data_IF_382000021122
#
_entry.id   IF_382000021122
#
_cell.length_a   1.000
_cell.length_b   1.000
_cell.length_c   1.000
_cell.angle_alpha   90.00
_cell.angle_beta   90.00
_cell.angle_gamma   90.00
#
_symmetry.space_group_name_H-M   'P 1'
#
loop_
_entity.id
_entity.type
_entity.pdbx_description
1 polymer ?
#
# COMPACT_ATOMS: atom_id res chain seq x y z
N UNK A 1 23.99 8.94 -12.22
CA UNK A 1 22.22 8.87 -12.09
C UNK A 1 21.85 10.18 -13.45
N UNK A 2 20.57 9.71 -13.49
CA UNK A 2 19.88 10.21 -14.20
C UNK A 2 19.21 11.54 -14.08
N UNK A 3 18.93 12.26 -14.32
CA UNK A 3 18.58 14.63 -13.98
C UNK A 3 17.51 13.61 -14.08
N UNK A 4 16.87 13.38 -15.63
CA UNK A 4 14.92 12.86 -15.88
C UNK A 4 14.92 11.50 -15.94
N UNK A 5 13.89 10.61 -15.25
CA UNK A 5 13.94 9.06 -15.11
C UNK A 5 12.43 9.13 -15.54
N UNK A 6 11.67 8.24 -16.10
CA UNK A 6 10.27 7.70 -15.92
C UNK A 6 10.49 6.26 -16.00
N UNK A 7 9.14 5.59 -15.31
CA UNK A 7 9.07 3.87 -15.52
C UNK A 7 7.87 3.60 -15.45
N UNK A 8 7.25 2.81 -16.12
CA UNK A 8 5.84 1.99 -16.47
C UNK A 8 5.88 1.12 -15.11
N UNK A 9 4.77 1.34 -14.14
CA UNK A 9 4.13 0.42 -13.55
C UNK A 9 3.40 -0.89 -14.29
N UNK A 10 3.06 -0.70 -15.24
CA UNK A 10 3.05 -2.32 -16.19
C UNK A 10 4.25 -3.04 -16.74
N UNK A 11 5.45 -2.03 -16.50
CA UNK A 11 7.09 -2.79 -16.45
C UNK A 11 8.02 -2.56 -15.48
N UNK A 12 7.28 -2.63 -14.20
CA UNK A 12 7.57 -2.54 -12.63
C UNK A 12 9.52 -3.15 -12.33
N UNK A 13 9.98 -1.74 -11.28
CA UNK A 13 10.87 -2.94 -10.73
C UNK A 13 10.72 -4.12 -10.21
N UNK A 14 9.85 -4.19 -9.34
CA UNK A 14 9.31 -5.23 -8.47
C UNK A 14 7.72 -5.63 -8.65
N UNK A 15 7.32 -6.86 -8.21
CA UNK A 15 5.69 -6.86 -8.36
C UNK A 15 5.34 -7.65 -7.23
N UNK A 16 4.55 -7.40 -6.35
CA UNK A 16 3.77 -8.19 -5.00
C UNK A 16 2.30 -8.77 -5.63
N UNK A 17 1.98 -9.97 -5.11
CA UNK A 17 0.79 -10.00 -5.67
C UNK A 17 0.31 -11.18 -4.23
N UNK A 18 0.27 -11.19 -3.58
CA UNK A 18 -0.33 -11.83 -2.29
C UNK A 18 -1.65 -11.87 -2.63
N UNK A 19 -2.31 -12.78 -1.92
CA UNK A 19 -3.78 -12.57 -2.32
C UNK A 19 -4.60 -11.62 -2.15
N UNK A 20 -5.37 -11.23 -3.32
CA UNK A 20 -6.23 -10.52 -3.95
C UNK A 20 -5.37 -8.69 -3.98
N UNK A 21 -4.34 -9.03 -3.62
CA UNK A 21 -3.50 -7.95 -4.08
C UNK A 21 -2.41 -7.83 -5.26
N UNK A 22 -2.30 -6.69 -6.10
CA UNK A 22 -1.41 -6.35 -6.86
C UNK A 22 -0.44 -4.82 -6.48
N UNK A 23 0.78 -5.34 -6.40
CA UNK A 23 1.46 -3.86 -5.83
C UNK A 23 2.78 -3.63 -6.86
N UNK A 24 2.90 -3.12 -7.58
CA UNK A 24 3.36 -2.65 -8.69
C UNK A 24 4.64 -1.59 -8.12
N UNK A 25 5.89 -2.13 -8.05
CA UNK A 25 6.83 -0.64 -7.42
C UNK A 25 8.14 -0.23 -8.23
N UNK A 26 8.28 0.82 -8.68
CA UNK A 26 9.00 1.48 -9.30
C UNK A 26 9.78 2.08 -8.61
N UNK A 27 11.45 2.35 -9.00
CA UNK A 27 12.29 2.59 -8.10
C UNK A 27 12.90 3.61 -8.55
N UNK A 28 13.38 4.77 -8.32
CA UNK A 28 14.13 6.27 -8.53
C UNK A 28 15.31 5.91 -7.73
N UNK A 29 16.03 5.26 -7.21
CA UNK A 29 17.11 5.65 -6.28
C UNK A 29 16.70 5.74 -4.95
N UNK A 30 16.54 6.80 -4.37
CA UNK A 30 16.04 7.07 -3.02
C UNK A 30 14.80 7.45 -2.85
N UNK A 31 13.87 7.15 -4.30
CA UNK A 31 12.55 7.80 -3.97
C UNK A 31 11.94 6.30 -4.87
N UNK A 32 10.71 5.79 -4.40
CA UNK A 32 9.81 4.62 -5.00
C UNK A 32 8.60 5.44 -5.55
N UNK A 33 7.80 4.82 -6.19
CA UNK A 33 6.45 4.78 -6.62
C UNK A 33 5.66 3.38 -6.82
N UNK A 34 4.37 3.47 -6.08
CA UNK A 34 3.76 1.81 -6.51
C UNK A 34 2.26 2.41 -6.49
N UNK A 35 1.84 1.39 -7.06
CA UNK A 35 0.64 1.11 -7.62
C UNK A 35 -0.23 -0.09 -6.80
N UNK A 36 -1.04 0.15 -6.26
CA UNK A 36 -1.50 -0.64 -5.48
C UNK A 36 -3.35 -1.11 -5.73
N UNK A 37 -3.51 -2.34 -6.22
CA UNK A 37 -4.78 -2.41 -6.48
C UNK A 37 -4.86 -3.63 -5.60
N UNK A 38 -6.08 -3.46 -4.86
CA UNK A 38 -6.54 -4.18 -3.84
C UNK A 38 -8.42 -5.02 -4.22
N UNK A 39 -8.36 -6.23 -4.21
CA UNK A 39 -9.88 -6.90 -4.93
C UNK A 39 -10.88 -6.21 -3.78
N UNK A 40 -12.42 -6.80 -4.12
CA UNK A 40 -13.46 -6.76 -3.14
C UNK A 40 -12.69 -8.28 -2.41
N UNK A 41 -13.13 -7.87 -1.00
CA UNK A 41 -12.71 -9.13 0.26
C UNK A 41 -11.49 -8.68 0.36
N UNK A 42 -10.81 -8.11 0.20
CA UNK A 42 -9.50 -7.37 0.52
C UNK A 42 -9.14 -7.51 1.88
N UNK A 43 -8.70 -8.05 2.91
CA UNK A 43 -7.94 -7.59 4.65
C UNK A 43 -7.06 -7.72 4.92
N UNK A 44 -6.03 -6.62 5.15
CA UNK A 44 -4.63 -6.93 5.61
C UNK A 44 -4.35 -8.20 6.46
N UNK A 45 -5.33 -8.22 7.40
CA UNK A 45 -5.13 -9.24 8.55
C UNK A 45 -5.19 -10.93 7.85
N UNK A 46 -5.62 -10.82 6.61
CA UNK A 46 -6.00 -12.33 5.92
C UNK A 46 -5.17 -12.48 4.58
N UNK A 47 -4.83 -11.36 4.13
CA UNK A 47 -4.43 -11.38 2.95
C UNK A 47 -2.88 -11.39 2.66
N UNK A 48 -2.68 -10.14 3.63
CA UNK A 48 -1.13 -9.68 3.81
C UNK A 48 -0.41 -10.18 5.23
N UNK A 49 -0.92 -9.87 6.40
CA UNK A 49 -0.66 -10.82 7.17
C UNK A 49 0.42 -12.10 7.48
N UNK A 50 -0.39 -13.14 6.78
CA UNK A 50 0.14 -14.28 6.34
C UNK A 50 1.57 -14.28 5.77
N UNK A 51 2.18 -13.28 5.04
CA UNK A 51 3.27 -13.30 4.19
C UNK A 51 4.42 -12.36 5.11
N UNK A 52 3.75 -11.21 6.14
CA UNK A 52 4.72 -10.36 6.56
C UNK A 52 4.99 -10.88 8.00
N UNK A 53 3.84 -11.85 8.59
CA UNK A 53 4.33 -12.03 9.42
C UNK A 53 4.09 -11.09 11.39
N UNK A 54 3.99 -9.96 11.04
CA UNK A 54 3.28 -9.10 12.17
C UNK A 54 1.56 -9.35 12.43
N UNK A 55 1.36 -9.11 13.78
CA UNK A 55 0.24 -8.49 14.02
C UNK A 55 -0.81 -7.46 13.53
N UNK A 56 -0.63 -6.87 13.02
CA UNK A 56 -0.81 -5.20 12.07
C UNK A 56 0.59 -4.95 11.29
N UNK A 57 -0.12 -4.01 10.31
CA UNK A 57 1.18 -3.38 9.30
C UNK A 57 2.02 -2.78 9.87
N UNK A 58 3.21 -3.37 9.79
CA UNK A 58 4.32 -2.31 10.40
C UNK A 58 4.43 -1.02 9.65
N UNK A 59 4.25 -1.22 8.19
CA UNK A 59 5.06 -0.26 7.39
C UNK A 59 4.01 0.77 7.44
N UNK A 60 4.67 1.86 6.98
CA UNK A 60 3.84 3.24 7.44
C UNK A 60 3.71 3.34 5.47
N UNK A 61 2.30 4.12 5.16
CA UNK A 61 2.38 4.96 4.37
C UNK A 61 1.52 5.91 3.71
N UNK A 62 1.48 6.18 2.27
CA UNK A 62 1.62 7.78 2.40
C UNK A 62 1.29 7.53 1.05
N UNK A 63 -0.05 8.12 0.41
CA UNK A 63 -0.34 8.22 -0.50
C UNK A 63 -1.33 8.75 -1.35
N UNK A 64 -2.21 8.33 -2.46
CA UNK A 64 -3.81 8.41 -2.88
C UNK A 64 -4.68 7.58 -3.39
N UNK A 65 -6.07 7.64 -3.29
CA UNK A 65 -6.90 6.36 -3.79
C UNK A 65 -7.50 7.37 -4.99
N UNK A 66 -7.13 6.30 -5.87
CA UNK A 66 -7.54 6.95 -7.33
C UNK A 66 -9.26 6.27 -7.31
N UNK A 67 -9.41 4.89 -7.05
CA UNK A 67 -10.77 4.33 -7.14
C UNK A 67 -11.08 3.74 -5.89
N UNK A 68 -11.96 3.39 -5.53
CA UNK A 68 -12.84 2.37 -4.62
C UNK A 68 -12.59 3.06 -3.14
N UNK A 69 -13.00 2.08 -2.10
CA UNK A 69 -12.80 2.61 -0.95
C UNK A 69 -12.33 1.39 0.25
N UNK A 70 -11.77 2.36 1.20
CA UNK A 70 -10.70 1.61 1.82
C UNK A 70 -11.21 2.08 3.44
N UNK A 71 -11.45 1.35 4.49
CA UNK A 71 -11.31 1.90 5.95
C UNK A 71 -10.29 1.03 6.39
N UNK A 72 -9.50 1.97 7.70
CA UNK A 72 -8.16 1.61 8.05
C UNK A 72 -8.60 1.48 9.61
N UNK A 73 -7.84 0.42 10.38
CA UNK A 73 -7.64 1.01 11.69
C UNK A 73 -6.66 1.17 12.36
N UNK A 74 -6.08 1.64 13.60
CA UNK A 74 -5.02 1.71 13.78
C UNK A 74 -5.10 0.76 15.47
N UNK A 75 -3.72 0.27 16.11
CA UNK A 75 -4.15 -0.45 17.21
C UNK A 75 -4.00 0.82 18.41
N UNK A 76 -4.53 1.82 18.02
CA UNK A 76 -4.43 2.94 19.03
C UNK A 76 -6.32 2.92 18.83
N UNK A 77 -6.64 2.26 18.28
CA UNK A 77 -8.68 2.17 18.22
C UNK A 77 -8.84 3.50 17.40
N UNK A 78 -8.08 4.56 16.32
CA UNK A 78 -9.01 5.11 15.42
C UNK A 78 -8.50 4.55 14.19
N UNK A 79 -9.89 4.96 13.56
CA UNK A 79 -10.02 4.63 12.47
C UNK A 79 -10.27 6.00 11.03
N UNK A 80 -10.42 5.82 10.29
CA UNK A 80 -10.50 6.67 8.88
C UNK A 80 -11.49 5.52 7.62
N UNK A 81 -11.44 6.23 7.05
CA UNK A 81 -12.51 5.47 5.71
C UNK A 81 -11.94 6.51 4.47
N UNK A 82 -11.04 5.99 3.57
CA UNK A 82 -10.60 6.89 2.61
C UNK A 82 -11.02 6.12 1.48
N UNK A 83 -11.58 7.16 0.31
CA UNK A 83 -11.98 7.10 -0.74
C UNK A 83 -11.10 7.82 -2.19
N UNK A 84 -11.75 7.48 -3.00
CA UNK A 84 -11.23 8.42 -4.63
C UNK A 84 -11.38 9.72 -4.39
N UNK A 85 -10.28 10.65 -4.79
CA UNK A 85 -9.74 12.10 -4.20
C UNK A 85 -9.48 11.99 -2.93
N UNK A 86 -9.18 11.29 -2.10
CA UNK A 86 -8.42 11.28 -0.92
C UNK A 86 -6.77 11.14 -0.62
N UNK A 87 -6.38 11.97 -0.21
CA UNK A 87 -4.79 11.25 -0.09
C UNK A 87 -4.61 11.14 1.80
N UNK A 88 -3.57 10.01 2.08
CA UNK A 88 -4.07 9.53 3.11
C UNK A 88 -2.39 9.57 3.62
N UNK A 89 -2.00 9.44 5.44
CA UNK A 89 -1.38 8.61 5.53
C UNK A 89 -1.50 7.64 6.73
N UNK A 90 -0.94 6.60 6.70
CA UNK A 90 -1.03 5.40 7.38
C UNK A 90 -0.07 5.44 8.45
N UNK A 91 0.62 5.52 9.77
CA UNK A 91 1.21 4.83 10.81
C UNK A 91 1.02 3.79 10.83
N UNK A 92 2.41 2.71 10.76
CA UNK A 92 2.80 1.23 11.32
C UNK A 92 2.09 0.87 12.75
N UNK A 93 1.19 0.36 12.64
CA UNK A 93 0.45 -0.68 13.40
C UNK A 93 -1.21 -0.42 12.78
N UNK A 94 -1.61 -0.48 12.02
CA UNK A 94 -3.32 -0.64 11.57
C UNK A 94 -3.41 -2.31 10.56
N UNK A 95 -4.53 -2.13 10.79
CA UNK A 95 -5.32 -3.19 9.45
C UNK A 95 -6.42 -2.45 8.61
N UNK A 96 -6.72 -2.83 7.63
CA UNK A 96 -7.17 -2.16 6.90
C UNK A 96 -8.11 -3.02 5.80
N UNK A 97 -9.46 -2.88 5.40
CA UNK A 97 -10.16 -3.52 3.98
C UNK A 97 -10.54 -2.78 3.43
N UNK A 98 -11.00 -3.40 2.22
CA UNK A 98 -11.55 -2.70 1.01
C UNK A 98 -12.97 -2.71 1.55
N UNK A 99 -13.65 -1.69 1.01
CA UNK A 99 -15.36 -1.59 1.22
C UNK A 99 -16.08 -1.50 0.35
N UNK A 100 -17.10 -2.56 0.23
CA UNK A 100 -17.92 -2.65 -1.24
C UNK A 100 -17.19 -3.72 -2.25
N UNK A 101 -18.02 -3.45 -3.61
CA UNK A 101 -17.72 -4.00 -4.29
C UNK A 101 -16.87 -3.84 -5.50
N UNK A 102 -16.06 -2.48 -5.19
CA UNK A 102 -14.78 -2.34 -6.12
C UNK A 102 -13.62 -2.37 -5.58
N UNK A 103 -13.23 -2.68 -7.09
CA UNK A 103 -11.61 -2.87 -6.28
C UNK A 103 -11.24 -1.50 -6.29
N UNK A 104 -10.04 -1.22 -5.11
CA UNK A 104 -9.34 0.01 -4.68
C UNK A 104 -7.84 0.44 -5.69
N UNK A 105 -7.74 1.44 -6.40
CA UNK A 105 -6.64 1.56 -6.62
C UNK A 105 -5.87 2.50 -5.41
N UNK A 106 -4.54 2.21 -5.32
CA UNK A 106 -3.84 3.73 -4.55
C UNK A 106 -2.89 3.76 -5.35
N UNK A 107 -1.82 4.87 -5.46
CA UNK A 107 -0.57 4.95 -5.73
C UNK A 107 0.08 5.70 -4.18
N UNK A 108 1.02 4.71 -3.85
CA UNK A 108 1.72 5.10 -2.79
C UNK A 108 3.03 5.99 -3.17
N UNK A 109 3.87 6.88 -1.94
CA UNK A 109 4.93 6.97 -2.43
C UNK A 109 6.01 7.04 -1.06
N UNK A 110 7.53 6.12 -1.71
CA UNK A 110 8.23 6.42 -0.36
C UNK A 110 9.76 7.02 -0.65
N UNK A 111 10.10 7.29 0.00
CA UNK A 111 11.77 7.79 0.06
C UNK A 111 12.58 6.29 0.62
N UNK A 112 14.36 6.72 1.02
CA UNK A 112 14.40 5.50 1.60
C UNK A 112 14.74 5.43 3.35
N UNK A 113 13.27 6.21 3.73
CA UNK A 113 13.15 6.09 4.94
C UNK A 113 12.56 4.65 5.42
N UNK A 114 12.54 4.26 6.51
CA UNK A 114 12.15 2.70 6.89
C UNK A 114 10.59 2.41 7.31
N UNK A 115 10.29 3.50 8.00
CA UNK A 115 8.79 3.57 8.44
C UNK A 115 7.86 3.22 7.00
N UNK A 116 8.18 4.02 6.29
CA UNK A 116 6.98 4.18 4.95
C UNK A 116 7.63 3.45 3.69
N UNK A 117 7.28 2.56 3.46
CA UNK A 117 7.54 1.06 2.06
C UNK A 117 6.12 0.23 1.72
N UNK A 118 6.13 -0.06 0.67
CA UNK A 118 5.44 -1.13 0.72
C UNK A 118 6.01 -2.45 1.17
N UNK A 119 4.09 -3.42 1.36
CA UNK A 119 4.85 -3.92 2.08
C UNK A 119 5.56 -5.14 1.61
N UNK A 120 6.66 -5.39 2.91
CA UNK A 120 7.58 -6.55 2.45
C UNK A 120 7.88 -7.89 3.90
N UNK A 121 8.70 -8.73 3.26
CA UNK A 121 9.02 -9.44 4.66
C UNK A 121 9.58 -9.10 6.00
N UNK A 122 8.48 -9.34 7.01
CA UNK A 122 9.27 -8.63 8.47
C UNK A 122 10.66 -9.62 8.35
N UNK A 123 11.61 -8.67 9.15
CA UNK A 123 13.62 -9.46 9.02
C UNK A 123 14.23 -9.19 10.52
#
# INVERSE_FOLDING_TARGET
>A
MANLEKKSFDNPDELKTPEKTNAAVVNFGTVAASRVILQPGWKWSECIKPVVGTDSCQAGHVGVILQGTLKVVHDDGSEITVSAGDAYSFAPGHDGWVVGDEEVIGYEFNNSGKDYAVWHSSE
#
